data_IF_761572218535
#
_entry.id   IF_761572218535
#
_cell.length_a   1.000
_cell.length_b   1.000
_cell.length_c   1.000
_cell.angle_alpha   90.00
_cell.angle_beta   90.00
_cell.angle_gamma   90.00
#
_symmetry.space_group_name_H-M   'P 1'
#
loop_
_entity.id
_entity.type
_entity.pdbx_description
1 polymer ?
#
# COMPACT_ATOMS: atom_id res chain seq x y z
N UNK A 1 -0.07 10.76 10.51
CA UNK A 1 0.14 9.29 11.32
C UNK A 1 0.65 8.58 9.94
N UNK A 2 1.71 7.54 10.32
CA UNK A 2 2.21 7.08 9.19
C UNK A 2 1.00 5.77 8.43
N UNK A 3 1.13 5.18 7.18
CA UNK A 3 0.28 4.59 6.91
C UNK A 3 0.90 3.50 6.70
N UNK A 4 0.68 1.71 6.72
CA UNK A 4 1.64 1.08 5.80
C UNK A 4 0.64 0.08 5.07
N UNK A 5 0.92 -0.45 3.96
CA UNK A 5 0.01 -1.57 3.58
C UNK A 5 1.09 -3.08 4.09
N UNK A 6 -0.42 -3.89 4.35
CA UNK A 6 0.19 -5.45 4.18
C UNK A 6 -0.63 -6.36 3.79
N UNK A 7 0.05 -7.56 3.76
CA UNK A 7 -1.08 -8.13 3.18
C UNK A 7 -1.75 -8.96 4.37
N UNK A 8 -3.22 -9.11 4.28
CA UNK A 8 -4.19 -9.84 5.24
C UNK A 8 -3.91 -10.84 6.11
N UNK A 9 -3.17 -12.17 4.76
CA UNK A 9 -2.55 -12.46 6.19
C UNK A 9 -1.39 -12.41 7.30
N UNK A 10 -1.11 -11.09 7.57
CA UNK A 10 -0.37 -10.95 8.39
C UNK A 10 -0.75 -10.17 9.45
N UNK A 11 -2.27 -10.50 9.58
CA UNK A 11 -3.52 -9.55 10.43
C UNK A 11 -3.54 -11.00 11.17
N UNK A 12 -3.50 -11.53 12.53
CA UNK A 12 -4.18 -12.36 13.39
C UNK A 12 -4.60 -11.88 14.87
N UNK A 13 -6.04 -12.08 14.83
CA UNK A 13 -6.59 -11.48 15.81
C UNK A 13 -6.29 -10.17 16.02
N UNK A 14 -6.22 -9.66 17.07
CA UNK A 14 -5.71 -8.35 17.59
C UNK A 14 -4.22 -7.80 16.94
N UNK A 15 -2.92 -8.52 16.20
CA UNK A 15 -2.21 -8.40 16.35
C UNK A 15 -1.39 -8.34 14.84
N UNK A 16 -0.49 -7.36 14.53
CA UNK A 16 -0.16 -7.39 12.73
C UNK A 16 1.44 -7.37 13.05
N UNK A 17 1.62 -8.93 12.32
CA UNK A 17 3.10 -8.87 12.20
C UNK A 17 4.09 -8.33 10.67
N UNK A 18 4.79 -7.50 11.23
CA UNK A 18 5.19 -6.88 9.57
C UNK A 18 6.75 -7.15 9.82
N UNK A 19 7.26 -7.70 8.87
CA UNK A 19 8.12 -7.86 7.99
C UNK A 19 8.43 -7.58 6.89
N UNK A 20 9.88 -7.92 6.32
CA UNK A 20 10.29 -7.84 4.72
C UNK A 20 10.56 -6.05 4.54
N UNK A 21 10.95 -5.54 3.20
CA UNK A 21 10.68 -4.31 2.99
C UNK A 21 9.80 -3.19 3.90
N UNK A 22 8.62 -3.59 3.98
CA UNK A 22 7.64 -2.81 5.14
C UNK A 22 8.71 -2.88 6.39
N UNK A 23 8.90 -3.79 7.13
CA UNK A 23 9.53 -3.66 8.17
C UNK A 23 10.69 -2.33 8.14
N UNK A 24 11.68 -2.75 7.06
CA UNK A 24 12.57 -2.36 7.14
C UNK A 24 12.10 -0.35 6.86
N UNK A 25 11.77 -0.15 5.88
CA UNK A 25 11.00 1.32 5.75
C UNK A 25 10.38 1.45 7.07
N UNK A 26 9.53 1.18 8.03
CA UNK A 26 9.25 1.27 9.62
C UNK A 26 10.19 1.97 9.97
N UNK A 27 11.55 0.93 10.17
CA UNK A 27 12.59 0.55 11.71
C UNK A 27 13.40 1.71 11.50
N UNK A 28 13.81 1.63 10.08
CA UNK A 28 15.09 2.17 9.58
C UNK A 28 15.12 3.12 9.06
N UNK A 29 13.89 4.16 7.75
CA UNK A 29 13.73 5.41 7.08
C UNK A 29 12.86 5.80 7.50
N UNK A 30 11.56 5.40 8.49
CA UNK A 30 10.60 6.36 9.76
C UNK A 30 11.17 6.02 11.18
N UNK A 31 11.75 4.97 11.33
CA UNK A 31 12.66 5.10 12.70
C UNK A 31 11.62 5.28 13.66
N UNK A 32 10.49 4.52 13.63
CA UNK A 32 9.29 4.28 14.49
C UNK A 32 10.10 3.60 15.31
N UNK A 33 8.93 4.01 16.45
CA UNK A 33 9.57 3.55 18.25
C UNK A 33 8.90 2.55 19.08
N UNK A 34 8.78 1.70 19.73
CA UNK A 34 7.29 1.20 21.06
C UNK A 34 6.28 1.91 21.01
N UNK A 35 5.41 1.73 21.22
CA UNK A 35 4.19 2.65 21.70
C UNK A 35 3.86 4.04 20.18
N UNK A 36 4.62 3.82 19.39
CA UNK A 36 4.35 4.67 18.27
C UNK A 36 2.79 4.34 17.68
N UNK A 37 2.07 5.05 17.24
CA UNK A 37 0.98 4.83 16.81
C UNK A 37 1.02 4.70 15.27
N UNK A 38 0.27 3.78 14.48
CA UNK A 38 0.04 3.70 12.90
C UNK A 38 -1.17 3.27 12.53
N UNK A 39 -1.29 3.76 11.45
CA UNK A 39 -2.67 2.94 10.78
C UNK A 39 -1.91 1.64 9.31
N UNK A 40 -2.64 0.88 9.41
CA UNK A 40 -2.33 -0.44 8.81
C UNK A 40 -3.25 -0.75 7.88
N UNK A 41 -3.19 -1.07 6.86
CA UNK A 41 -4.76 -1.45 5.86
C UNK A 41 -4.05 -3.03 4.80
N UNK A 42 -5.47 -3.60 4.36
CA UNK A 42 -4.61 -4.50 4.00
C UNK A 42 -5.04 -4.50 2.56
N UNK A 43 -5.45 -3.38 2.11
CA UNK A 43 -6.19 -3.23 0.59
C UNK A 43 -7.30 -3.82 0.09
N UNK A 44 -8.31 -4.11 1.14
CA UNK A 44 -9.36 -5.11 1.43
C UNK A 44 -10.64 -3.84 1.46
N UNK A 45 -10.27 -2.63 1.39
CA UNK A 45 -11.04 -1.56 2.24
C UNK A 45 -11.18 -1.36 3.84
N UNK A 46 -10.11 -2.63 4.58
CA UNK A 46 -10.03 -2.14 6.04
C UNK A 46 -8.99 -1.21 6.68
N UNK A 47 -9.34 -0.26 7.42
CA UNK A 47 -7.69 0.19 8.38
C UNK A 47 -8.37 -0.53 9.61
N UNK A 48 -6.58 -0.51 10.17
CA UNK A 48 -6.16 -1.02 11.59
C UNK A 48 -5.52 0.36 12.47
N UNK A 49 -6.14 0.76 13.08
CA UNK A 49 -5.42 1.91 14.04
C UNK A 49 -4.43 0.72 14.89
N UNK A 50 -3.31 0.97 15.03
CA UNK A 50 -2.35 0.28 16.13
C UNK A 50 -1.19 1.14 17.01
N UNK A 51 -0.73 0.42 17.79
CA UNK A 51 0.39 0.84 18.43
C UNK A 51 1.68 -0.26 18.13
N UNK A 52 2.85 0.33 18.02
CA UNK A 52 4.13 -0.44 17.82
C UNK A 52 4.20 -1.17 19.06
N UNK A 53 4.25 -2.66 19.62
CA UNK A 53 4.30 -3.69 20.64
C UNK A 53 5.65 -3.75 20.52
N UNK A 54 6.36 -4.78 20.14
CA UNK A 54 7.70 -5.19 19.60
C UNK A 54 8.69 -4.89 18.02
N UNK A 55 9.83 -4.25 18.65
CA UNK A 55 10.80 -4.54 17.29
C UNK A 55 12.05 -5.01 17.23
N UNK A 56 11.87 -5.99 16.43
CA UNK A 56 13.24 -6.73 15.91
C UNK A 56 13.62 -6.38 14.97
N UNK A 57 15.21 -7.07 14.39
CA UNK A 57 16.07 -6.55 13.42
C UNK A 57 15.50 -6.83 12.22
N UNK A 58 14.45 -7.17 11.86
CA UNK A 58 13.74 -7.40 10.48
C UNK A 58 12.48 -7.41 10.52
N UNK A 59 11.69 -6.86 11.79
CA UNK A 59 9.94 -7.56 11.78
C UNK A 59 10.03 -6.80 12.75
N UNK A 60 8.33 -6.06 13.06
CA UNK A 60 7.92 -5.04 14.29
C UNK A 60 6.24 -6.35 14.14
N UNK A 61 5.94 -5.82 15.73
CA UNK A 61 4.52 -6.23 15.55
C UNK A 61 3.82 -5.10 16.20
N UNK A 62 2.57 -4.88 15.53
CA UNK A 62 1.82 -3.85 15.66
C UNK A 62 0.25 -4.59 16.65
N UNK A 63 0.15 -3.61 17.84
CA UNK A 63 -1.51 -4.24 18.30
C UNK A 63 -2.58 -3.46 17.97
N UNK A 64 -3.56 -4.06 17.19
CA UNK A 64 -5.00 -3.22 16.94
C UNK A 64 -5.57 -2.66 18.03
N UNK A 65 -5.32 -1.20 17.88
CA UNK A 65 -6.24 -0.67 19.21
C UNK A 65 -7.66 -0.31 18.63
N UNK A 66 -8.37 -0.40 17.22
CA UNK A 66 -9.29 -0.20 16.71
C UNK A 66 -9.27 -0.97 14.82
N UNK A 67 -10.12 -1.15 14.64
CA UNK A 67 -10.37 -1.62 12.90
C UNK A 67 -11.78 -0.17 12.53
N UNK A 68 -11.56 -0.30 11.28
CA UNK A 68 -13.18 0.49 10.74
C UNK A 68 -12.51 0.00 9.26
N UNK A 69 -13.88 0.58 8.30
CA UNK A 69 -14.06 0.11 7.23
C UNK A 69 -13.27 1.89 6.49
N UNK A 70 -12.73 1.77 5.63
CA UNK A 70 -12.10 2.63 5.11
C UNK A 70 -13.09 3.59 3.56
N UNK A 71 -14.00 4.08 3.97
CA UNK A 71 -14.96 4.96 2.75
C UNK A 71 -14.56 5.92 2.08
N UNK A 72 -13.51 5.73 1.31
CA UNK A 72 -12.31 6.55 0.65
C UNK A 72 -12.52 6.20 -1.09
N UNK A 73 -13.06 5.43 -0.90
CA UNK A 73 -13.65 4.72 -2.72
C UNK A 73 -14.12 5.74 -3.50
N UNK A 74 -13.83 5.98 -4.55
CA UNK A 74 -14.67 7.04 -5.36
C UNK A 74 -15.87 6.24 -5.67
N UNK A 75 -16.78 7.13 -5.91
CA UNK A 75 -18.27 6.93 -6.04
C UNK A 75 -18.71 6.68 -7.13
N UNK A 76 -17.34 6.54 -8.38
CA UNK A 76 -18.01 6.09 -10.17
C UNK A 76 -16.32 5.05 -10.13
N UNK A 77 -16.65 4.14 -9.89
CA UNK A 77 -15.09 2.89 -10.97
C UNK A 77 -15.25 3.41 -12.50
N UNK A 78 -13.28 3.72 -12.30
CA UNK A 78 -13.02 4.15 -13.38
C UNK A 78 -11.82 2.91 -13.95
N UNK A 79 -12.10 2.36 -15.33
CA UNK A 79 -10.91 1.16 -15.58
C UNK A 79 -10.28 2.19 -16.63
N UNK A 80 -9.17 2.83 -16.25
CA UNK A 80 -8.00 3.15 -17.14
C UNK A 80 -7.36 2.09 -18.01
N UNK A 81 -7.98 2.20 -19.58
CA UNK A 81 -7.05 1.59 -20.48
C UNK A 81 -6.24 2.08 -21.15
N UNK A 82 -4.70 1.84 -20.71
CA UNK A 82 -3.81 2.33 -20.83
C UNK A 82 -2.46 2.00 -22.04
N UNK A 83 -2.29 2.78 -23.02
CA UNK A 83 -1.47 2.14 -24.28
C UNK A 83 0.17 2.39 -23.61
N UNK A 84 0.75 1.45 -23.62
CA UNK A 84 2.16 1.45 -23.18
C UNK A 84 2.98 2.45 -23.38
N UNK A 85 3.34 3.79 -22.85
CA UNK A 85 4.38 4.87 -22.70
C UNK A 85 6.09 4.41 -23.39
N UNK A 86 6.68 5.17 -23.85
CA UNK A 86 7.81 5.23 -24.18
C UNK A 86 8.51 5.82 -22.79
N UNK A 87 9.35 5.00 -22.42
CA UNK A 87 10.02 5.21 -21.05
C UNK A 87 9.34 4.99 -20.09
N UNK A 88 10.03 5.48 -18.95
CA UNK A 88 9.19 5.17 -17.23
C UNK A 88 8.09 6.35 -17.06
N UNK A 89 7.43 6.63 -18.05
CA UNK A 89 6.27 7.16 -17.64
C UNK A 89 4.67 6.55 -16.75
N UNK A 90 5.44 4.91 -17.24
CA UNK A 90 4.13 4.24 -16.45
C UNK A 90 4.06 4.71 -15.18
N UNK A 91 5.20 4.70 -14.35
CA UNK A 91 5.37 4.99 -12.86
C UNK A 91 4.49 5.89 -12.62
N UNK A 92 4.61 7.05 -13.25
CA UNK A 92 3.90 8.24 -13.06
C UNK A 92 2.64 8.55 -13.49
N UNK A 93 2.30 8.06 -13.97
CA UNK A 93 0.17 7.29 -14.56
C UNK A 93 -0.08 6.32 -13.74
N UNK A 94 0.48 5.81 -12.92
CA UNK A 94 0.13 4.16 -12.06
C UNK A 94 -0.08 5.49 -10.78
N UNK A 95 0.62 5.86 -10.74
CA UNK A 95 0.72 6.42 -9.48
C UNK A 95 -0.49 7.73 -9.06
N UNK A 96 -0.73 8.60 -10.38
CA UNK A 96 -1.75 9.71 -10.51
C UNK A 96 -3.24 8.81 -10.83
N UNK A 97 -2.58 8.16 -11.09
CA UNK A 97 -4.45 7.29 -11.86
C UNK A 97 -4.91 6.87 -9.96
N UNK A 98 -3.92 6.09 -9.33
CA UNK A 98 -3.84 5.72 -8.15
C UNK A 98 -4.32 7.01 -6.95
N UNK A 99 -3.76 7.60 -7.07
CA UNK A 99 -4.55 8.92 -6.62
C UNK A 99 -5.57 9.53 -6.82
N UNK A 100 -6.03 9.32 -8.32
CA UNK A 100 -6.86 9.98 -8.48
C UNK A 100 -8.58 8.55 -8.21
N UNK A 101 -8.25 8.07 -7.87
CA UNK A 101 -8.98 6.94 -7.14
C UNK A 101 -9.46 5.86 -8.72
N UNK A 102 -8.59 5.87 -10.15
CA UNK A 102 -9.14 5.07 -10.69
C UNK A 102 -8.83 3.19 -10.04
N UNK A 103 -9.60 2.74 -10.36
CA UNK A 103 -10.55 0.86 -9.64
C UNK A 103 -9.40 0.50 -10.76
N UNK A 104 -9.31 0.41 -11.77
CA UNK A 104 -8.10 -0.92 -12.47
C UNK A 104 -7.33 -0.13 -13.53
N UNK A 105 -6.08 -0.49 -13.75
CA UNK A 105 -5.23 0.33 -14.63
C UNK A 105 -4.93 -1.38 -15.48
N UNK A 106 -5.46 -0.81 -16.95
CA UNK A 106 -5.29 -2.35 -18.21
C UNK A 106 -4.01 -1.92 -18.91
N UNK A 107 -2.98 -2.06 -18.86
CA UNK A 107 -1.89 -1.68 -19.35
C UNK A 107 -2.00 -2.54 -20.73
N UNK A 108 -2.03 -1.56 -21.83
CA UNK A 108 -2.03 -2.45 -24.06
C UNK A 108 -1.18 -1.93 -24.88
N UNK A 109 -0.51 -2.84 -25.33
CA UNK A 109 0.13 -2.65 -26.98
C UNK A 109 -0.85 -2.21 -27.79
N UNK A 110 -0.55 -1.21 -28.24
CA UNK A 110 -1.41 -0.83 -29.43
C UNK A 110 -0.68 -0.25 -30.91
N UNK A 111 -1.03 -0.24 -31.66
CA UNK A 111 -0.63 0.17 -33.18
C UNK A 111 0.93 0.93 -33.21
N UNK A 112 0.47 1.81 -32.52
CA UNK A 112 1.53 3.44 -32.22
C UNK A 112 2.70 2.24 -30.66
N UNK A 113 2.29 1.71 -30.34
CA UNK A 113 3.20 1.31 -28.92
C UNK A 113 4.43 1.28 -29.31
N UNK A 114 5.62 1.80 -28.35
CA UNK A 114 6.90 1.62 -29.06
C UNK A 114 7.27 0.72 -27.38
N UNK A 115 7.50 -0.63 -27.32
CA UNK A 115 8.09 -1.04 -26.05
C UNK A 115 9.05 -0.74 -26.29
N UNK A 116 9.77 -0.82 -24.70
CA UNK A 116 11.08 -1.08 -24.71
C UNK A 116 11.53 -2.91 -23.61
N UNK A 117 11.75 -3.56 -23.55
CA UNK A 117 11.55 -5.19 -23.19
C UNK A 117 13.01 -5.10 -23.22
N UNK A 118 14.02 -4.41 -22.65
CA UNK A 118 15.24 -4.20 -22.64
C UNK A 118 16.03 -4.34 -21.05
#
# INVERSE_FOLDING_TARGET
MSRFYVPKESIKGNRIAISGIEAHHIIDVMRLKLLDEVVVFDGTGKEYLGIVKEIGHKSLSVEITAAREAKREARCSVTLIQAIPKKEKMDYIAEKATELGVSQIIPVTTARTIPDWN
#
